data_IF_896690011392
#
_entry.id   IF_896690011392
#
_cell.length_a   1.000
_cell.length_b   1.000
_cell.length_c   1.000
_cell.angle_alpha   90.00
_cell.angle_beta   90.00
_cell.angle_gamma   90.00
#
_symmetry.space_group_name_H-M   'P 1'
#
loop_
_entity.id
_entity.type
_entity.pdbx_description
1 polymer ?
#
# COMPACT_ATOMS: atom_id res chain seq x y z
N UNK A 1 11.23 11.73 -2.93
CA UNK A 1 11.22 10.36 -3.04
C UNK A 1 9.93 10.00 -2.16
N UNK A 2 9.32 8.94 -2.36
CA UNK A 2 8.59 8.25 -1.50
C UNK A 2 9.27 7.43 -1.10
N UNK A 3 9.48 6.82 0.82
CA UNK A 3 9.45 6.37 1.37
C UNK A 3 9.17 5.07 1.58
N UNK A 4 9.66 3.86 0.83
CA UNK A 4 9.21 2.70 0.70
C UNK A 4 9.31 1.78 1.87
N UNK A 5 8.26 0.59 2.31
CA UNK A 5 8.50 -0.36 2.93
C UNK A 5 7.79 -1.76 2.54
N UNK A 6 8.97 -2.42 2.43
CA UNK A 6 8.93 -4.06 2.04
C UNK A 6 8.31 -5.00 3.71
N UNK A 7 7.31 -5.36 3.43
CA UNK A 7 7.47 -6.41 5.22
C UNK A 7 6.33 -7.74 4.35
N UNK A 8 7.10 -8.60 5.78
CA UNK A 8 6.12 -10.39 5.48
C UNK A 8 4.93 -10.09 6.52
N UNK A 9 5.46 -10.11 7.63
CA UNK A 9 4.30 -9.86 9.22
C UNK A 9 3.34 -8.59 8.69
N UNK A 10 1.99 -9.44 9.43
CA UNK A 10 0.98 -8.89 9.94
C UNK A 10 1.31 -7.72 10.59
N UNK A 11 1.84 -8.43 11.52
CA UNK A 11 2.47 -7.24 13.25
C UNK A 11 2.81 -6.10 12.83
N UNK A 12 4.44 -6.48 11.82
CA UNK A 12 4.73 -5.16 11.04
C UNK A 12 4.21 -4.22 10.37
N UNK A 13 3.36 -4.63 9.38
CA UNK A 13 1.87 -4.27 8.95
C UNK A 13 1.43 -2.94 9.37
N UNK A 14 1.30 -3.73 10.53
CA UNK A 14 0.02 -3.12 11.54
C UNK A 14 0.97 -1.87 12.78
N UNK A 15 2.17 -2.81 12.50
CA UNK A 15 2.88 -0.88 13.19
C UNK A 15 3.65 0.02 12.60
N UNK A 16 4.00 -0.60 11.53
CA UNK A 16 3.87 0.61 10.49
C UNK A 16 2.94 1.55 10.23
N UNK A 17 1.65 0.95 9.93
CA UNK A 17 0.32 1.98 10.34
C UNK A 17 0.12 2.79 11.52
N UNK A 18 0.83 2.31 12.46
CA UNK A 18 0.89 3.17 13.68
C UNK A 18 1.93 4.41 14.08
N UNK A 19 3.03 3.91 13.34
CA UNK A 19 4.34 4.77 13.12
C UNK A 19 4.26 5.25 12.33
N UNK A 20 3.56 5.19 10.97
CA UNK A 20 3.48 6.24 10.00
C UNK A 20 2.25 7.26 9.81
N UNK A 21 1.48 7.56 10.00
CA UNK A 21 0.32 7.26 10.14
C UNK A 21 -0.06 8.73 11.14
N UNK A 22 -0.34 10.16 10.75
CA UNK A 22 -0.64 11.31 11.44
C UNK A 22 -2.31 11.59 11.17
N UNK A 23 -3.08 12.12 12.06
CA UNK A 23 -3.90 12.97 12.21
C UNK A 23 -4.51 13.63 10.65
N UNK A 24 -3.72 14.13 10.31
CA UNK A 24 -4.26 15.09 8.41
C UNK A 24 -3.79 13.99 7.64
N UNK A 25 -3.92 12.77 7.53
CA UNK A 25 -2.89 11.85 6.62
C UNK A 25 -4.65 11.76 6.04
N UNK A 26 -4.64 11.64 4.63
CA UNK A 26 -5.49 11.01 3.70
C UNK A 26 -4.75 9.57 3.54
N UNK A 27 -5.25 8.23 4.21
CA UNK A 27 -4.87 7.23 3.77
C UNK A 27 -5.67 6.36 2.86
N UNK A 28 -4.75 5.42 1.88
CA UNK A 28 -5.52 4.42 0.68
C UNK A 28 -4.87 3.41 1.62
N UNK A 29 -5.29 1.93 1.52
CA UNK A 29 -5.76 0.63 2.42
C UNK A 29 -6.39 -0.25 1.09
N UNK A 30 -5.36 -1.11 0.17
CA UNK A 30 -5.23 -1.94 -0.56
C UNK A 30 -5.42 -3.23 0.15
N UNK A 31 -6.46 -4.04 0.29
CA UNK A 31 -6.89 -5.18 0.63
C UNK A 31 -7.61 -5.25 2.13
N UNK A 32 -8.30 -4.19 2.36
CA UNK A 32 -8.75 -4.51 3.39
C UNK A 32 -9.55 -5.56 4.87
N UNK A 33 -9.73 -6.59 3.52
CA UNK A 33 -9.93 -7.93 4.18
C UNK A 33 -11.11 -7.80 5.25
N UNK A 34 -10.43 -8.09 6.79
CA UNK A 34 -11.52 -8.17 7.49
C UNK A 34 -11.56 -7.16 8.31
N UNK A 35 -11.01 -5.51 7.60
CA UNK A 35 -10.85 -4.54 8.33
C UNK A 35 -10.08 -4.50 9.63
N UNK A 36 -9.19 -5.01 10.25
CA UNK A 36 -8.26 -4.99 11.32
C UNK A 36 -7.62 -4.07 10.77
N UNK A 37 -6.62 -4.14 9.87
CA UNK A 37 -5.70 -2.76 9.38
C UNK A 37 -6.27 -1.87 9.53
N UNK A 38 -7.72 -1.53 8.60
CA UNK A 38 -8.47 -0.40 8.37
C UNK A 38 -8.65 0.29 9.82
N UNK A 39 -9.10 -0.47 10.91
CA UNK A 39 -9.32 0.09 12.20
C UNK A 39 -7.96 0.44 13.07
N UNK A 40 -6.73 -0.08 12.19
CA UNK A 40 -5.44 0.95 12.81
C UNK A 40 -5.37 2.13 12.49
N UNK A 41 -5.63 1.68 11.06
CA UNK A 41 -5.93 3.61 10.30
C UNK A 41 -6.45 4.62 10.62
N UNK A 42 -7.87 3.87 10.83
CA UNK A 42 -8.82 4.96 11.05
C UNK A 42 -8.92 5.40 12.13
N UNK A 43 -8.22 5.07 13.26
CA UNK A 43 -7.92 5.70 14.85
C UNK A 43 -6.46 6.38 14.97
N UNK A 44 -6.19 6.70 13.65
CA UNK A 44 -4.94 7.50 13.19
C UNK A 44 -5.32 8.71 12.00
N UNK A 45 -5.53 8.36 11.18
CA UNK A 45 -6.05 9.32 9.82
C UNK A 45 -7.05 9.77 9.87
N UNK A 46 -6.45 11.22 9.10
CA UNK A 46 -7.62 12.09 9.16
C UNK A 46 -9.11 11.61 8.42
N UNK A 47 -8.30 10.69 7.25
CA UNK A 47 -9.15 9.86 6.23
C UNK A 47 -9.06 8.34 5.50
N UNK A 48 -9.36 8.05 5.82
CA UNK A 48 -8.96 6.23 5.37
C UNK A 48 -9.91 6.06 3.76
N UNK A 49 -9.47 5.45 3.02
CA UNK A 49 -10.05 4.81 1.86
C UNK A 49 -9.79 3.46 1.78
N UNK A 50 -10.14 2.70 2.24
CA UNK A 50 -10.38 1.04 2.42
C UNK A 50 -10.70 0.54 0.76
N UNK A 51 -10.32 -0.54 -0.01
CA UNK A 51 -10.30 -0.88 -0.98
C UNK A 51 -10.04 -2.35 -0.30
N UNK A 52 -11.27 -3.68 -1.04
CA UNK A 52 -11.94 -4.75 -0.64
C UNK A 52 -12.39 -5.23 -2.19
N UNK A 53 -11.86 -6.05 -3.07
CA UNK A 53 -12.46 -6.71 -3.96
C UNK A 53 -13.38 -7.65 -3.66
N UNK A 54 -13.45 -8.75 -2.73
CA UNK A 54 -14.39 -9.64 -2.30
C UNK A 54 -15.86 -9.03 -1.21
N UNK A 55 -16.92 -9.80 -2.08
CA UNK A 55 -18.16 -9.44 -0.89
C UNK A 55 -18.08 -9.61 0.36
N UNK A 56 -17.65 -10.71 0.71
CA UNK A 56 -17.27 -11.24 2.24
C UNK A 56 -16.06 -10.51 2.68
N UNK A 57 -15.29 -9.84 2.56
CA UNK A 57 -14.55 -8.91 2.89
C UNK A 57 -14.79 -7.59 2.55
N UNK A 58 -15.62 -7.55 1.91
CA UNK A 58 -16.74 -6.22 2.11
C UNK A 58 -17.58 -6.34 3.31
N UNK A 59 -18.22 -7.04 3.56
CA UNK A 59 -19.18 -7.04 4.55
C UNK A 59 -18.34 -7.38 5.71
N UNK A 60 -17.34 -8.13 6.10
CA UNK A 60 -16.54 -8.05 7.44
C UNK A 60 -15.95 -6.52 7.63
N UNK A 61 -15.07 -6.26 6.46
CA UNK A 61 -14.35 -4.69 6.80
C UNK A 61 -15.96 -3.60 6.94
N UNK A 62 -16.91 -3.98 6.37
CA UNK A 62 -17.98 -2.70 6.36
C UNK A 62 -18.34 -2.54 8.44
N UNK A 63 -18.69 -4.03 8.62
CA UNK A 63 -19.12 -4.67 10.19
C UNK A 63 -17.95 -3.98 11.21
N UNK A 64 -16.34 -4.05 10.45
CA UNK A 64 -15.31 -3.81 11.27
C UNK A 64 -15.26 -2.24 11.67
N UNK A 65 -15.82 -1.75 10.86
CA UNK A 65 -15.09 -0.04 10.11
C UNK A 65 -16.46 0.58 11.17
N UNK A 66 -17.34 0.11 11.24
CA UNK A 66 -19.25 0.69 11.41
C UNK A 66 -19.12 2.53 11.89
N UNK A 67 -18.24 2.14 13.26
CA UNK A 67 -18.32 3.29 14.12
C UNK A 67 -17.29 4.16 14.06
N UNK A 68 -16.39 4.30 12.50
CA UNK A 68 -15.47 5.08 12.10
C UNK A 68 -16.12 6.18 10.63
N UNK A 69 -16.24 7.27 11.13
CA UNK A 69 -17.05 8.29 10.53
C UNK A 69 -16.05 9.09 8.84
N UNK A 70 -14.77 8.15 9.82
CA UNK A 70 -13.56 8.39 8.68
C UNK A 70 -13.34 7.76 7.23
N UNK A 71 -13.85 6.64 7.32
CA UNK A 71 -13.63 5.61 6.45
C UNK A 71 -14.38 5.17 5.25
N UNK A 72 -13.88 5.49 3.88
CA UNK A 72 -14.72 4.93 3.23
C UNK A 72 -14.62 3.92 2.34
N UNK A 73 -15.43 2.98 2.30
CA UNK A 73 -15.34 1.64 2.05
C UNK A 73 -15.50 1.32 0.29
N UNK A 74 -14.42 0.82 -0.40
CA UNK A 74 -14.65 0.36 -1.66
C UNK A 74 -14.90 -0.71 -1.83
N UNK A 75 -16.23 -1.68 -2.80
CA UNK A 75 -16.35 -2.92 -2.92
C UNK A 75 -15.42 -2.81 -3.95
N UNK A 76 -14.62 -2.72 -4.61
CA UNK A 76 -14.03 -2.87 -6.21
C UNK A 76 -12.61 -3.64 -6.03
N UNK A 77 -11.74 -4.22 -6.99
CA UNK A 77 -10.52 -4.13 -7.68
C UNK A 77 -9.82 -3.37 -7.30
N UNK A 78 -8.55 -3.39 -6.53
CA UNK A 78 -7.72 -2.59 -6.61
C UNK A 78 -7.02 -1.89 -7.80
N UNK A 79 -7.45 -3.48 -8.76
CA UNK A 79 -6.20 -2.04 -10.30
C UNK A 79 -7.28 -1.46 -10.82
N UNK A 80 -8.83 -1.79 -10.70
CA UNK A 80 -9.75 -0.41 -10.99
C UNK A 80 -8.91 1.28 -10.54
N UNK A 81 -8.14 1.68 -10.87
CA UNK A 81 -7.95 2.91 -10.13
C UNK A 81 -9.20 4.13 -10.02
N UNK A 82 -10.15 3.76 -11.08
CA UNK A 82 -11.07 4.99 -11.38
C UNK A 82 -11.92 5.40 -10.05
N UNK A 83 -12.82 4.14 -9.52
CA UNK A 83 -13.51 4.57 -7.92
C UNK A 83 -12.64 5.31 -6.99
N UNK A 84 -11.39 4.74 -6.73
CA UNK A 84 -10.84 5.59 -6.17
C UNK A 84 -10.24 7.24 -6.40
N UNK A 85 -9.91 7.33 -7.59
CA UNK A 85 -9.67 8.53 -8.44
C UNK A 85 -11.04 9.44 -7.87
N UNK A 86 -12.06 8.51 -8.12
CA UNK A 86 -13.51 9.44 -8.43
C UNK A 86 -13.53 9.98 -6.69
N UNK A 87 -12.96 9.69 -5.79
CA UNK A 87 -12.76 9.71 -4.43
C UNK A 87 -11.72 10.90 -3.65
N UNK A 88 -10.30 10.82 -4.50
CA UNK A 88 -8.98 11.25 -4.43
C UNK A 88 -8.00 11.84 -5.32
N UNK A 89 -7.42 12.55 -5.64
CA UNK A 89 -6.54 12.35 -6.31
C UNK A 89 -4.71 12.60 -5.74
N UNK A 90 -4.82 12.44 -4.30
CA UNK A 90 -3.68 12.53 -3.10
C UNK A 90 -4.12 11.32 -2.08
N UNK A 91 -2.73 11.06 -1.54
CA UNK A 91 -2.82 10.38 -0.64
C UNK A 91 -1.37 10.58 -0.16
N UNK A 92 -1.54 10.33 1.21
CA UNK A 92 -0.85 10.62 1.83
C UNK A 92 0.51 9.82 2.28
N UNK A 93 -0.34 8.44 2.53
CA UNK A 93 -0.02 7.05 2.29
C UNK A 93 -0.54 6.16 1.91
N UNK A 94 -0.08 5.22 1.62
CA UNK A 94 -0.74 4.03 0.85
C UNK A 94 -0.16 2.47 1.05
N UNK A 95 -1.09 1.96 2.16
CA UNK A 95 -0.93 0.29 2.47
C UNK A 95 -1.24 -0.82 1.28
N UNK A 96 -0.68 -1.49 1.24
CA UNK A 96 -1.21 -2.59 0.09
C UNK A 96 -0.31 -4.00 0.58
N UNK A 97 -1.96 -4.71 1.17
CA UNK A 97 -2.00 -6.52 1.63
C UNK A 97 -3.00 -7.11 0.52
N UNK A 98 -3.28 -7.32 -0.68
CA UNK A 98 -3.64 -8.20 -1.53
C UNK A 98 -3.63 -9.75 -1.61
N UNK A 99 -3.61 -10.14 -0.45
CA UNK A 99 -3.26 -11.86 0.19
C UNK A 99 -1.80 -12.06 0.58
N UNK A 100 -0.86 -11.27 1.08
CA UNK A 100 0.26 -11.80 1.31
C UNK A 100 1.19 -12.45 0.67
N UNK A 101 0.59 -13.23 0.26
CA UNK A 101 1.37 -14.26 -0.56
C UNK A 101 1.20 -14.55 -2.09
N UNK A 102 0.21 -13.59 -2.41
CA UNK A 102 0.02 -13.18 -4.11
C UNK A 102 1.34 -13.13 -4.92
N UNK A 103 1.67 -13.10 -5.95
CA UNK A 103 2.71 -13.28 -7.08
C UNK A 103 3.10 -11.03 -6.86
N UNK A 104 4.66 -11.81 -6.80
CA UNK A 104 4.92 -10.48 -6.43
C UNK A 104 4.80 -9.57 -7.09
N UNK A 105 5.05 -9.65 -8.71
CA UNK A 105 4.28 -8.71 -9.82
C UNK A 105 3.02 -7.71 -9.61
N UNK A 106 1.83 -8.93 -8.99
CA UNK A 106 0.56 -8.11 -8.96
C UNK A 106 0.51 -7.02 -7.72
N UNK A 107 1.50 -7.17 -6.69
CA UNK A 107 1.66 -6.20 -5.30
C UNK A 107 2.76 -5.08 -6.08
N UNK A 108 3.55 -5.26 -6.65
CA UNK A 108 4.40 -4.27 -7.24
C UNK A 108 4.06 -3.64 -8.40
N UNK A 109 3.01 -4.07 -9.44
CA UNK A 109 1.78 -3.38 -10.25
C UNK A 109 1.36 -2.24 -9.15
N UNK A 110 0.58 -2.73 -8.03
CA UNK A 110 -0.33 -1.97 -7.66
C UNK A 110 0.45 -1.10 -7.36
N UNK A 111 1.33 -1.48 -6.33
CA UNK A 111 2.57 -0.36 -5.24
C UNK A 111 3.05 0.70 -6.67
N UNK A 112 3.55 0.16 -7.57
CA UNK A 112 3.99 1.09 -9.01
C UNK A 112 2.24 2.41 -8.99
N UNK A 113 1.34 1.74 -9.76
CA UNK A 113 0.17 2.64 -9.85
C UNK A 113 0.02 3.28 -9.21
N UNK A 114 -0.20 3.71 -7.54
CA UNK A 114 -0.67 4.11 -6.77
C UNK A 114 0.36 4.87 -6.32
N UNK A 115 1.66 4.57 -6.44
CA UNK A 115 3.16 5.30 -6.00
C UNK A 115 2.74 7.02 -7.37
N UNK A 116 2.41 6.33 -8.56
CA UNK A 116 2.55 7.39 -9.88
C UNK A 116 1.74 7.96 -9.27
N UNK A 117 0.09 7.37 -9.40
CA UNK A 117 -1.20 8.36 -8.93
C UNK A 117 -1.23 9.51 -8.00
N UNK A 118 -0.82 8.79 -6.96
CA UNK A 118 -1.18 9.17 -5.71
C UNK A 118 0.00 10.24 -4.91
N UNK A 119 1.35 9.83 -5.11
CA UNK A 119 2.56 10.23 -5.03
C UNK A 119 2.73 10.71 -3.94
N UNK A 120 1.97 9.46 -2.83
CA UNK A 120 2.49 9.34 -1.28
C UNK A 120 3.73 9.79 -0.67
N UNK A 121 3.94 10.14 0.06
CA UNK A 121 5.00 10.21 0.92
C UNK A 121 5.56 9.11 1.58
N UNK A 122 4.64 7.78 1.87
CA UNK A 122 4.52 6.72 2.89
C UNK A 122 4.39 5.48 1.61
N UNK A 123 4.40 4.34 1.34
CA UNK A 123 3.60 3.26 0.65
C UNK A 123 4.76 2.09 1.84
N UNK A 124 4.13 1.53 1.96
CA UNK A 124 3.72 0.64 2.68
C UNK A 124 3.74 -1.18 1.90
N UNK A 125 4.01 -1.84 1.84
CA UNK A 125 3.78 -2.93 0.83
C UNK A 125 4.05 -4.56 1.42
N UNK A 126 2.89 -5.18 1.57
CA UNK A 126 3.21 -6.85 2.49
C UNK A 126 3.07 -7.62 1.29
N UNK A 127 4.59 -8.34 1.41
CA UNK A 127 4.43 -9.37 0.24
C UNK A 127 5.44 -10.81 0.60
N UNK A 128 5.14 -11.72 1.52
CA UNK A 128 5.79 -12.89 1.90
C UNK A 128 6.80 -13.31 1.04
N UNK A 129 6.65 -13.49 0.20
CA UNK A 129 7.37 -13.94 -1.28
C UNK A 129 8.32 -13.39 -1.88
N UNK A 130 7.96 -11.98 -1.49
CA UNK A 130 9.09 -10.79 -2.17
C UNK A 130 10.25 -11.06 -1.16
N UNK A 131 9.26 -10.40 0.24
CA UNK A 131 10.49 -10.51 1.10
C UNK A 131 11.37 -11.41 1.38
N UNK A 132 11.11 -12.35 1.28
CA UNK A 132 11.84 -13.87 0.95
C UNK A 132 13.11 -13.48 -0.14
N UNK A 133 12.62 -13.63 -1.19
CA UNK A 133 13.48 -13.12 -2.11
C UNK A 133 14.42 -12.00 -2.10
N UNK A 134 14.17 -10.72 -1.67
CA UNK A 134 14.76 -9.53 -1.13
C UNK A 134 15.77 -10.21 0.04
N UNK A 135 15.51 -10.82 0.72
CA UNK A 135 16.26 -10.82 1.88
C UNK A 135 17.39 -12.07 1.26
N UNK A 136 17.07 -13.19 0.73
CA UNK A 136 18.18 -13.80 0.17
C UNK A 136 18.86 -13.35 -0.72
N UNK A 137 19.04 -12.06 -1.15
CA UNK A 137 20.02 -11.61 -1.87
C UNK A 137 21.30 -11.25 -1.00
N UNK A 138 22.48 -11.62 -1.50
CA UNK A 138 23.61 -11.32 -1.18
C UNK A 138 24.29 -9.86 -1.48
N UNK A 139 23.61 -9.05 -2.81
CA UNK A 139 23.82 -8.07 -3.55
C UNK A 139 23.33 -7.89 -4.22
N UNK A 140 22.73 -6.83 -4.60
CA UNK A 140 22.13 -5.50 -5.28
C UNK A 140 22.85 -4.67 -5.98
N UNK A 141 22.79 -4.39 -6.76
CA UNK A 141 23.23 -3.47 -7.44
C UNK A 141 22.36 -2.10 -6.90
N UNK A 142 23.27 -0.91 -6.87
CA UNK A 142 22.40 0.57 -6.13
C UNK A 142 21.57 0.82 -8.15
N UNK A 143 20.46 1.15 -7.46
CA UNK A 143 20.01 1.94 -9.21
C UNK A 143 20.71 3.28 -9.60
N UNK A 144 20.95 2.70 -11.02
CA UNK A 144 21.84 3.89 -11.41
C UNK A 144 21.75 4.95 -11.77
N UNK A 145 22.50 6.09 -11.62
CA UNK A 145 21.61 7.71 -12.06
C UNK A 145 21.08 7.38 -13.15
N UNK A 146 20.17 8.64 -13.66
CA UNK A 146 19.04 8.25 -14.83
C UNK A 146 19.91 8.69 -16.44
N UNK A 147 21.22 9.22 -15.87
CA UNK A 147 22.54 9.41 -16.94
C UNK A 147 23.04 8.22 -17.77
N UNK A 148 23.10 6.91 -16.73
CA UNK A 148 23.10 5.72 -17.21
C UNK A 148 22.86 4.93 -18.40
N UNK A 149 21.82 5.02 -18.61
CA UNK A 149 20.66 4.40 -19.54
C UNK A 149 21.45 5.37 -21.01
N UNK A 150 22.15 6.80 -21.22
CA UNK A 150 22.46 7.60 -22.07
C UNK A 150 23.70 7.14 -22.39
N UNK A 151 24.63 6.45 -21.63
CA UNK A 151 26.25 6.18 -21.89
C UNK A 151 26.59 5.12 -20.68
N UNK A 152 25.96 3.71 -21.45
CA UNK A 152 26.26 2.73 -19.89
C UNK A 152 27.64 2.55 -20.04
N UNK A 153 28.45 2.81 -20.87
CA UNK A 153 29.96 2.75 -20.93
C UNK A 153 31.04 3.71 -20.11
N UNK A 154 29.95 4.51 -19.64
CA UNK A 154 31.20 5.96 -19.13
C UNK A 154 30.84 6.02 -17.73
N UNK A 155 29.87 5.13 -17.24
CA UNK A 155 29.94 4.99 -15.58
C UNK A 155 30.69 3.97 -14.98
N UNK A 156 30.94 4.92 -13.42
CA UNK A 156 32.26 4.35 -12.62
C UNK A 156 32.41 2.85 -12.32
#
# INVERSE_FOLDING_TARGET
MARMFLVARVSTYRRLARELVGADDLVIELGASEGRCTRVLARRAGRVIAVEKTSAGCAKTRAAVARFGNVALLCQDAFDLKPVLDLTRRADAVFVDIGGSAPAWQTMRLARNYLSMFRPRVLVMRNTRLTSFVSSLEWAEPTPSHHYWSQPEQAD
#
